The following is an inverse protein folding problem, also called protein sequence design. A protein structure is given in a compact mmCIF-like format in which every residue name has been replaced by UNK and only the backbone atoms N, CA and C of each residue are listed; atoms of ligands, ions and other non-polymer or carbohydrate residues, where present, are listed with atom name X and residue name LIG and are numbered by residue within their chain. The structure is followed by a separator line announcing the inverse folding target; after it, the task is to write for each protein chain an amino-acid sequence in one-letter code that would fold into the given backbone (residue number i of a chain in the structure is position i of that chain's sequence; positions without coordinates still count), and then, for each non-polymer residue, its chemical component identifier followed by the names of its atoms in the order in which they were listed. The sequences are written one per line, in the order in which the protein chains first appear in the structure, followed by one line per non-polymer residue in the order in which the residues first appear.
data_IF_323057543064
#
_entry.id   IF_323057543064
#
_cell.length_a   1.000
_cell.length_b   1.000
_cell.length_c   1.000
_cell.angle_alpha   90.00
_cell.angle_beta   90.00
_cell.angle_gamma   90.00
#
_symmetry.space_group_name_H-M   'P 1'
#
loop_
_entity.id
_entity.type
_entity.pdbx_description
1 polymer ?
#
# COMPACT_ATOMS: atom_id res chain seq x y z
N UNK A 1 -17.45 15.77 -1.73
CA UNK A 1 -15.63 15.87 -2.58
C UNK A 1 -15.77 15.24 -3.97
N UNK A 2 -15.34 15.82 -4.80
CA UNK A 2 -14.70 15.35 -6.53
C UNK A 2 -13.51 15.74 -6.83
N UNK A 3 -12.57 15.15 -7.02
CA UNK A 3 -11.15 15.22 -7.74
C UNK A 3 -11.07 14.95 -9.27
N UNK A 4 -10.61 15.63 -9.81
CA UNK A 4 -9.99 15.60 -11.53
C UNK A 4 -8.73 14.26 -11.79
N UNK A 5 -8.63 14.20 -12.78
CA UNK A 5 -7.64 13.62 -12.71
C UNK A 5 -6.16 14.05 -12.76
N UNK A 6 -5.08 13.22 -11.62
CA UNK A 6 -4.46 14.19 -11.35
C UNK A 6 -4.19 14.53 -10.01
N UNK A 7 -5.63 14.96 -9.55
CA UNK A 7 -5.93 15.66 -8.16
C UNK A 7 -5.65 14.82 -7.06
N UNK A 8 -5.52 15.47 -6.33
CA UNK A 8 -5.61 14.30 -4.66
C UNK A 8 -4.94 15.01 -3.54
N UNK A 9 -4.80 14.78 -2.42
CA UNK A 9 -4.33 15.60 -1.04
C UNK A 9 -3.00 15.08 -0.30
N UNK A 10 -2.11 13.56 -0.21
CA UNK A 10 -1.23 14.09 0.22
C UNK A 10 -0.60 13.13 -0.79
N UNK A 11 0.65 13.37 -0.70
CA UNK A 11 1.46 12.36 -1.51
C UNK A 11 2.71 11.82 -0.62
N UNK A 12 2.88 10.70 -0.38
CA UNK A 12 4.17 10.38 0.49
C UNK A 12 4.45 9.25 -0.33
N UNK A 13 5.90 9.05 -0.22
CA UNK A 13 6.91 7.92 -1.05
C UNK A 13 7.19 7.09 0.39
N UNK A 14 8.11 5.71 -0.16
CA UNK A 14 8.40 5.25 0.67
C UNK A 14 9.05 3.57 -0.03
N UNK A 15 10.11 3.21 0.14
CA UNK A 15 11.12 1.83 -0.95
C UNK A 15 10.96 2.17 -2.59
N UNK A 16 11.15 3.64 -2.81
CA UNK A 16 10.92 4.64 -4.39
C UNK A 16 9.61 3.77 -4.99
N UNK A 17 8.24 3.76 -4.47
CA UNK A 17 6.77 3.63 -4.66
C UNK A 17 6.56 5.49 -4.24
N UNK A 18 5.46 5.58 -4.69
CA UNK A 18 4.92 6.61 -4.43
C UNK A 18 3.05 6.28 -4.33
N UNK A 19 3.33 6.91 -3.39
CA UNK A 19 1.39 6.65 -2.48
C UNK A 19 0.90 7.89 -2.38
N UNK A 20 -0.47 8.58 -3.41
CA UNK A 20 -0.93 9.67 -4.09
C UNK A 20 -2.33 9.28 -3.48
N UNK A 21 -2.53 9.90 -2.20
CA UNK A 21 -4.00 9.80 -1.65
C UNK A 21 -4.82 10.44 -1.75
N UNK A 22 -6.11 9.94 -2.46
CA UNK A 22 -7.94 10.70 -3.55
C UNK A 22 -8.60 10.70 -2.00
N UNK A 23 -8.57 9.53 -1.18
CA UNK A 23 -9.25 10.22 0.71
C UNK A 23 -8.43 9.62 1.49
N UNK A 24 -8.90 10.17 2.18
CA UNK A 24 -8.16 10.46 3.59
C UNK A 24 -9.15 10.01 5.18
N UNK A 25 -8.84 9.68 5.99
CA UNK A 25 -9.67 9.23 7.23
C UNK A 25 -10.77 10.53 7.66
N UNK A 26 -9.63 11.71 7.84
CA UNK A 26 -10.59 12.77 8.08
C UNK A 26 -11.65 13.51 7.08
N UNK A 27 -11.64 12.58 5.84
CA UNK A 27 -13.24 13.29 5.59
C UNK A 27 -14.24 12.46 5.43
N UNK A 28 -14.33 10.96 5.83
CA UNK A 28 -14.83 9.98 6.22
C UNK A 28 -14.92 9.35 7.50
N UNK A 29 -15.35 9.89 8.62
CA UNK A 29 -14.83 9.77 10.02
C UNK A 29 -14.12 8.06 10.03
N UNK A 30 -13.13 8.12 9.00
CA UNK A 30 -12.07 6.71 9.14
C UNK A 30 -12.74 5.82 8.64
N UNK A 31 -13.43 5.90 7.55
CA UNK A 31 -14.04 4.32 6.97
C UNK A 31 -13.29 4.13 6.11
N UNK A 32 -12.78 4.86 5.45
CA UNK A 32 -12.23 4.12 4.22
C UNK A 32 -10.48 5.41 3.87
N UNK A 33 -9.64 4.86 3.14
CA UNK A 33 -8.53 5.33 2.76
C UNK A 33 -7.80 4.83 1.39
N UNK A 34 -8.18 5.82 0.42
CA UNK A 34 -7.47 5.22 -1.04
C UNK A 34 -6.21 6.26 -1.34
N UNK A 35 -5.48 4.99 -2.00
CA UNK A 35 -4.47 5.71 -2.70
C UNK A 35 -4.51 5.50 -4.49
N UNK A 36 -3.74 6.11 -5.12
CA UNK A 36 -3.47 5.74 -6.52
C UNK A 36 -1.72 5.52 -5.67
N UNK A 37 -1.04 4.12 -6.17
CA UNK A 37 0.38 3.97 -5.87
C UNK A 37 0.86 3.42 -7.12
N UNK A 38 2.41 4.02 -7.42
CA UNK A 38 2.86 3.83 -8.07
C UNK A 38 3.85 2.97 -7.83
N UNK A 39 4.38 2.41 -8.46
CA UNK A 39 5.52 1.00 -7.87
C UNK A 39 6.45 1.04 -8.75
N UNK A 40 8.01 1.43 -8.72
CA UNK A 40 8.90 1.37 -9.52
C UNK A 40 9.28 -0.07 -10.25
N UNK A 41 10.04 0.14 -11.08
CA UNK A 41 10.36 -1.42 -11.78
C UNK A 41 11.21 -2.33 -10.67
N UNK A 42 10.56 -3.38 -10.31
CA UNK A 42 11.36 -4.45 -9.82
C UNK A 42 11.92 -4.14 -8.07
N UNK A 43 11.12 -2.99 -7.46
CA UNK A 43 10.63 -2.66 -6.30
C UNK A 43 10.55 -2.98 -5.13
N UNK A 44 11.21 -2.72 -3.97
CA UNK A 44 10.98 -3.34 -2.73
C UNK A 44 9.89 -3.77 -1.99
N UNK A 45 9.38 -4.74 -2.21
CA UNK A 45 8.42 -5.42 -1.30
C UNK A 45 8.08 -4.99 0.07
N UNK A 46 7.08 -4.48 0.81
CA UNK A 46 6.89 -4.41 1.93
C UNK A 46 7.37 -5.95 2.89
N UNK A 47 7.15 -5.91 4.11
CA UNK A 47 7.58 -7.02 4.56
C UNK A 47 5.89 -8.00 4.60
N UNK A 48 6.01 -9.21 4.61
CA UNK A 48 4.92 -10.28 4.61
C UNK A 48 3.70 -9.80 5.61
N UNK A 49 3.13 -9.79 5.75
CA UNK A 49 2.18 -8.57 7.37
C UNK A 49 0.26 -9.29 6.74
N UNK A 50 -0.07 -9.26 7.80
CA UNK A 50 -1.37 -9.47 7.91
C UNK A 50 -2.10 -7.76 8.59
N UNK A 51 -3.02 -7.44 8.24
CA UNK A 51 -4.25 -6.45 8.86
C UNK A 51 -5.17 -7.03 10.05
N UNK A 52 -4.78 -6.77 10.99
CA UNK A 52 -5.86 -7.33 12.24
C UNK A 52 -7.29 -6.72 11.99
N UNK A 53 -7.23 -5.36 11.85
CA UNK A 53 -8.50 -4.85 11.74
C UNK A 53 -9.10 -3.81 10.66
N UNK A 54 -8.50 -3.97 9.24
CA UNK A 54 -8.92 -3.41 8.30
C UNK A 54 -8.78 -4.46 7.43
N UNK A 55 -9.46 -4.61 5.95
CA UNK A 55 -9.37 -4.94 4.85
C UNK A 55 -8.92 -4.46 3.73
N UNK A 56 -8.22 -4.94 2.74
CA UNK A 56 -7.26 -4.22 1.22
C UNK A 56 -7.54 -4.75 0.45
N UNK A 57 -7.90 -3.69 -0.47
CA UNK A 57 -7.86 -4.03 -1.89
C UNK A 57 -7.15 -3.54 -2.70
N UNK A 58 -6.69 -4.16 -4.02
CA UNK A 58 -6.02 -3.80 -5.17
C UNK A 58 -6.77 -3.64 -6.58
N UNK A 59 -6.81 -2.80 -6.90
CA UNK A 59 -7.26 -2.49 -8.51
C UNK A 59 -6.44 -1.74 -9.55
N UNK A 60 -5.61 -2.93 -10.33
CA UNK A 60 -4.57 -2.23 -11.30
C UNK A 60 -5.06 -1.60 -12.32
N UNK A 61 -4.38 -0.57 -12.44
CA UNK A 61 -4.68 0.68 -13.25
C UNK A 61 -3.70 0.33 -14.65
N UNK A 62 -2.10 -0.17 -14.63
CA UNK A 62 -1.39 -0.56 -15.55
C UNK A 62 -0.37 -0.98 -15.24
N UNK A 63 0.23 -1.79 -15.72
CA UNK A 63 1.14 -2.73 -15.69
C UNK A 63 0.63 -4.26 -14.75
N UNK A 64 1.90 -4.87 -14.31
CA UNK A 64 1.61 -5.89 -13.42
C UNK A 64 2.22 -5.80 -11.79
N UNK A 65 1.09 -6.87 -11.37
CA UNK A 65 1.31 -6.56 -9.82
C UNK A 65 1.44 -8.12 -9.43
N UNK A 66 2.49 -8.18 -8.85
CA UNK A 66 2.81 -9.53 -8.02
C UNK A 66 2.21 -9.53 -6.73
N UNK A 67 1.13 -10.61 -6.31
CA UNK A 67 0.91 -10.00 -4.98
C UNK A 67 1.13 -11.83 -4.71
N UNK A 68 1.86 -11.85 -3.17
CA UNK A 68 1.72 -13.45 -2.69
C UNK A 68 0.10 -13.36 -1.37
N UNK A 69 -0.40 -14.02 -1.19
CA UNK A 69 -1.49 -14.42 -0.66
C UNK A 69 -1.19 -15.94 -0.04
N UNK A 70 -1.39 -15.61 1.33
CA UNK A 70 -1.10 -17.13 2.04
C UNK A 70 -0.19 -18.23 0.76
N UNK A 71 1.30 -17.53 0.74
CA UNK A 71 2.32 -18.39 -0.14
C UNK A 71 1.98 -18.18 -1.05
N UNK A 72 0.57 -18.20 -1.70
CA UNK A 72 0.83 -18.73 -2.90
C UNK A 72 1.03 -16.97 -4.15
N UNK A 73 1.57 -17.21 -4.86
CA UNK A 73 2.34 -15.82 -5.55
C UNK A 73 1.45 -15.55 -7.15
N UNK A 74 0.51 -14.95 -6.73
CA UNK A 74 -0.35 -14.50 -8.20
C UNK A 74 -0.16 -13.01 -8.59
N UNK A 75 -0.05 -13.24 -10.06
CA UNK A 75 0.69 -12.12 -11.07
C UNK A 75 -1.27 -11.43 -11.57
N UNK A 76 -1.36 -9.62 -11.31
CA UNK A 76 -2.89 -9.25 -11.79
C UNK A 76 -2.92 -8.17 -12.58
N UNK A 77 -2.97 -8.12 -13.66
CA UNK A 77 -2.53 -7.30 -14.79
C UNK A 77 -3.89 -6.14 -14.54
N UNK A 78 -3.72 -5.58 -15.66
CA UNK A 78 -4.57 -3.64 -15.80
C UNK A 78 -6.27 -4.28 -15.97
N UNK A 79 -6.79 -3.49 -15.05
CA UNK A 79 -8.21 -4.05 -14.11
C UNK A 79 -8.40 -5.13 -13.50
N UNK A 80 -7.99 -6.34 -13.39
CA UNK A 80 -7.62 -6.69 -12.49
C UNK A 80 -8.23 -6.36 -10.74
N UNK A 81 -8.63 -7.26 -9.85
CA UNK A 81 -8.32 -6.43 -8.73
C UNK A 81 -8.28 -7.83 -7.48
N UNK A 82 -7.98 -7.09 -6.64
CA UNK A 82 -7.62 -8.52 -5.21
C UNK A 82 -8.75 -7.87 -4.27
N UNK A 83 -8.83 -8.39 -3.82
CA UNK A 83 -9.55 -8.63 -1.66
C UNK A 83 -8.96 -9.11 -1.15
N UNK A 84 -7.86 -8.47 0.17
CA UNK A 84 -7.43 -9.15 1.03
C UNK A 84 -8.02 -9.27 2.71
N UNK A 85 -9.12 -10.04 2.83
CA UNK A 85 -9.57 -9.82 3.90
C UNK A 85 -8.96 -9.65 4.97
N UNK A 86 -8.98 -9.07 6.09
CA UNK A 86 -8.95 -9.00 7.45
C UNK A 86 -8.41 -10.31 8.19
N UNK A 87 -7.20 -10.32 8.19
CA UNK A 87 -6.08 -11.67 8.65
C UNK A 87 -5.51 -12.22 8.00
N UNK A 88 -5.51 -12.07 6.54
CA UNK A 88 -4.84 -12.65 5.87
C UNK A 88 -3.83 -11.93 5.32
N UNK A 89 -2.64 -13.54 5.40
CA UNK A 89 -1.22 -12.89 5.30
C UNK A 89 -1.15 -12.46 3.76
N UNK A 90 0.16 -11.49 3.18
CA UNK A 90 0.13 -10.98 1.96
C UNK A 90 0.90 -9.81 2.21
N UNK A 91 1.81 -9.93 0.56
CA UNK A 91 2.68 -8.48 -0.03
C UNK A 91 2.64 -8.67 -1.17
N UNK A 92 2.92 -7.54 -1.49
CA UNK A 92 2.60 -7.22 -3.09
C UNK A 92 3.92 -6.62 -3.53
N UNK A 93 4.31 -6.64 -4.98
CA UNK A 93 5.12 -5.82 -5.83
C UNK A 93 5.55 -6.07 -7.27
N UNK A 94 6.06 -5.19 -7.80
CA UNK A 94 6.38 -4.88 -9.24
C UNK A 94 7.71 -5.81 -9.87
N UNK A 95 6.91 -7.27 -10.83
CA UNK A 95 7.97 -8.09 -10.94
C UNK A 95 8.77 -7.77 -12.28
N UNK A 96 8.15 -6.64 -12.67
CA UNK A 96 8.85 -6.00 -14.64
C UNK A 96 9.74 -5.29 -14.14
N UNK A 97 10.08 -4.89 -15.31
CA UNK A 97 11.28 -3.67 -15.71
C UNK A 97 10.36 -2.70 -16.00
N UNK A 98 9.32 -2.26 -16.31
CA UNK A 98 8.20 -1.16 -16.15
C UNK A 98 7.41 -0.74 -14.72
N UNK A 99 7.08 0.19 -15.19
CA UNK A 99 6.35 0.53 -13.86
C UNK A 99 5.13 0.25 -13.29
N UNK A 100 4.32 0.14 -12.37
CA UNK A 100 2.63 -0.75 -11.59
C UNK A 100 2.06 0.38 -11.82
N UNK A 101 1.02 0.76 -11.93
CA UNK A 101 0.29 1.95 -10.63
C UNK A 101 -1.17 0.85 -10.47
N UNK A 102 -1.90 1.04 -9.35
CA UNK A 102 -2.50 0.25 -8.70
C UNK A 102 -3.95 1.05 -7.80
N UNK A 103 -5.15 1.23 -7.66
CA UNK A 103 -5.49 1.74 -6.65
C UNK A 103 -5.22 1.07 -5.14
N UNK A 104 -5.21 1.08 -4.05
CA UNK A 104 -5.04 0.18 -2.66
C UNK A 104 -6.04 1.16 -1.81
N UNK A 105 -6.81 0.69 -1.05
CA UNK A 105 -8.00 0.95 -0.53
C UNK A 105 -7.93 -0.06 0.83
N UNK A 106 -7.70 0.62 1.68
CA UNK A 106 -8.33 0.14 3.26
C UNK A 106 -9.35 0.75 3.67
N UNK A 107 -10.03 -0.26 4.72
CA UNK A 107 -11.50 0.05 5.62
C UNK A 107 -11.01 -0.72 6.56
N UNK A 108 -11.40 -0.37 7.83
CA UNK A 108 -10.67 1.11 7.82
C UNK A 108 -9.71 2.17 7.15
N UNK A 109 -9.94 3.36 6.99
CA UNK A 109 -8.93 4.08 6.64
C UNK A 109 -7.53 3.62 7.16
N UNK A 110 -6.19 3.87 6.67
CA UNK A 110 -4.94 3.53 6.88
C UNK A 110 -3.67 4.52 6.54
N UNK A 111 -4.67 5.56 6.39
CA UNK A 111 -3.22 6.64 5.98
C UNK A 111 -2.66 7.26 6.92
N UNK A 112 -3.10 6.98 8.20
CA UNK A 112 -1.56 7.85 9.21
C UNK A 112 -0.98 6.90 9.12
N UNK A 113 -1.30 5.63 8.82
CA UNK A 113 0.34 4.78 8.83
C UNK A 113 1.38 5.12 8.00
N UNK A 114 0.91 5.25 6.35
CA UNK A 114 1.83 6.19 5.35
C UNK A 114 2.33 7.18 5.61
N UNK A 115 1.35 8.26 6.17
CA UNK A 115 2.29 9.19 7.03
C UNK A 115 3.40 9.19 7.58
N UNK A 116 3.42 8.08 8.78
CA UNK A 116 4.46 7.82 9.56
C UNK A 116 5.65 7.12 8.82
N UNK A 117 5.11 6.31 7.31
CA UNK A 117 5.83 5.33 6.95
C UNK A 117 6.91 6.27 5.67
N UNK A 118 6.25 7.70 5.39
CA UNK A 118 6.70 8.43 4.84
C UNK A 118 8.10 9.23 5.62
N UNK A 119 7.81 9.15 6.92
CA UNK A 119 8.88 10.25 7.73
C UNK A 119 10.02 9.40 7.81
N UNK A 120 9.73 7.42 8.04
CA UNK A 120 10.28 6.57 8.21
C UNK A 120 11.52 6.22 6.95
N UNK A 121 11.07 6.47 6.02
CA UNK A 121 11.56 6.28 4.62
C UNK A 121 12.23 7.22 3.94
N UNK A 122 11.90 8.08 4.26
CA UNK A 122 12.77 9.94 4.24
C UNK A 122 13.53 10.50 4.96
N UNK A 123 14.27 9.51 5.59
CA UNK A 123 15.40 9.80 7.14
C UNK A 123 17.03 10.12 5.85
N UNK A 124 18.14 10.36 6.61
CA UNK A 124 19.38 10.35 6.08
C UNK A 124 20.02 8.83 5.56
N UNK A 125 19.38 7.60 5.91
CA UNK A 125 19.18 6.49 6.18
C UNK A 125 17.90 5.85 5.95
N UNK A 126 17.85 4.50 5.23
CA UNK A 126 16.89 3.75 5.08
C UNK A 126 16.60 3.09 6.33
N UNK A 127 15.45 2.89 7.10
CA UNK A 127 15.11 2.25 8.12
C UNK A 127 15.54 0.73 7.95
N UNK A 128 15.89 0.16 9.22
CA UNK A 128 16.18 -1.44 9.18
C UNK A 128 14.75 -1.94 9.73
N UNK A 129 14.68 -3.61 9.23
CA UNK A 129 13.49 -4.08 8.70
C UNK A 129 12.96 -4.15 10.03
N UNK A 130 13.55 -3.88 11.75
CA UNK A 130 12.87 -3.48 13.16
C UNK A 130 12.32 -2.90 13.12
N UNK A 131 12.77 -1.68 12.33
CA UNK A 131 12.06 -0.22 12.79
C UNK A 131 10.89 0.03 12.06
N UNK A 132 11.18 -0.77 10.76
CA UNK A 132 9.28 -0.94 9.26
C UNK A 132 8.98 -2.21 10.70
N UNK A 133 9.00 -3.28 11.10
CA UNK A 133 8.07 -4.32 11.74
C UNK A 133 7.62 -3.57 12.56
N UNK A 134 8.15 -2.60 13.82
CA UNK A 134 7.86 -1.77 14.65
C UNK A 134 6.77 -0.66 14.06
N UNK A 135 6.92 0.03 13.17
CA UNK A 135 6.11 1.16 12.65
C UNK A 135 4.78 0.51 12.20
N UNK A 136 4.52 -1.18 11.67
CA UNK A 136 3.56 -1.70 11.45
C UNK A 136 2.70 -2.16 12.23
N UNK A 137 3.30 -2.57 13.61
CA UNK A 137 2.67 -3.06 14.52
C UNK A 137 1.55 -2.49 15.17
N UNK A 138 2.29 -0.77 15.19
CA UNK A 138 1.58 0.38 16.00
C UNK A 138 0.12 0.26 15.27
N UNK A 139 0.17 0.40 13.71
CA UNK A 139 -0.72 0.20 12.82
C UNK A 139 -1.79 -1.05 12.74
N UNK A 140 -1.43 -2.10 13.95
CA UNK A 140 -2.74 -3.57 13.68
C UNK A 140 -1.95 -4.05 12.98
N UNK A 141 -0.78 -4.25 12.25
CA UNK A 141 -0.47 -5.12 11.25
C UNK A 141 0.84 -6.13 12.12
N UNK A 142 0.73 -7.26 12.00
CA UNK A 142 1.47 -8.42 11.95
C UNK A 142 2.24 -8.91 11.28
N UNK A 143 3.52 -8.73 11.26
CA UNK A 143 4.55 -9.35 9.99
C UNK A 143 4.82 -10.93 10.26
N UNK A 144 5.62 -11.27 9.41
CA UNK A 144 5.58 -12.86 9.21
C UNK A 144 6.56 -13.38 9.10
#
# INVERSE_FOLDING_TARGET
MILGPGEGWKRYTARGSVMFFKALAEQDDGDLSLMERTLPPRGRRPPQHRHTNCSEAYFVLDGLVSVIIDDKELTVGSEGFVLVPRGTAHTFGNPTEGEARLLVIHAPAMDAYFADLHELWNRDEPPSVEEERRLMARFGMETL
#
